data_IF_304227564873
#
_entry.id   IF_304227564873
#
_cell.length_a   1.000
_cell.length_b   1.000
_cell.length_c   1.000
_cell.angle_alpha   90.00
_cell.angle_beta   90.00
_cell.angle_gamma   90.00
#
_symmetry.space_group_name_H-M   'P 1'
#
loop_
_entity.id
_entity.type
_entity.pdbx_description
1 polymer ?
#
# COMPACT_ATOMS: atom_id res chain seq x y z
N UNK A 1 14.04 -4.41 -2.91
CA UNK A 1 13.74 -2.71 -2.66
C UNK A 1 14.24 -1.99 -3.71
N UNK A 2 15.76 -2.84 -4.31
CA UNK A 2 16.47 -2.92 -5.25
C UNK A 2 15.86 -2.51 -6.05
N UNK A 3 15.51 -3.37 -7.15
CA UNK A 3 14.82 -3.28 -8.42
C UNK A 3 14.03 -2.35 -8.80
N UNK A 4 13.25 -1.50 -7.52
CA UNK A 4 12.49 -0.44 -7.82
C UNK A 4 13.13 0.81 -7.85
N UNK A 5 14.49 0.96 -7.27
CA UNK A 5 15.41 1.97 -6.56
C UNK A 5 16.44 1.86 -8.21
N UNK A 6 16.44 0.90 -8.65
CA UNK A 6 17.31 0.18 -9.72
C UNK A 6 16.41 0.95 -10.95
N UNK A 7 14.94 0.74 -11.45
CA UNK A 7 14.02 1.41 -11.88
C UNK A 7 13.76 3.01 -12.36
N UNK A 8 14.04 3.43 -11.14
CA UNK A 8 14.06 5.06 -10.79
C UNK A 8 15.23 5.73 -11.37
N UNK A 9 16.19 4.77 -10.59
CA UNK A 9 17.16 5.30 -11.44
C UNK A 9 17.77 5.44 -12.63
N UNK A 10 16.85 5.08 -13.77
CA UNK A 10 16.62 5.46 -15.40
C UNK A 10 16.24 6.41 -15.64
N UNK A 11 15.71 7.76 -14.34
CA UNK A 11 15.11 8.64 -14.21
C UNK A 11 16.31 9.57 -13.68
N UNK A 12 16.80 9.40 -12.68
CA UNK A 12 17.57 9.75 -11.71
C UNK A 12 18.86 9.17 -11.36
N UNK A 13 19.75 9.16 -11.62
CA UNK A 13 20.90 8.32 -11.42
C UNK A 13 21.46 8.58 -10.22
N UNK A 14 22.20 10.20 -9.79
CA UNK A 14 22.13 11.09 -8.51
C UNK A 14 21.03 10.24 -7.30
N UNK A 15 20.12 10.39 -7.48
CA UNK A 15 18.75 10.33 -6.66
C UNK A 15 17.94 9.72 -7.10
N UNK A 16 18.10 8.59 -7.06
CA UNK A 16 17.03 7.47 -7.75
C UNK A 16 15.67 7.71 -6.44
N UNK A 17 15.52 8.18 -5.33
CA UNK A 17 13.64 8.06 -5.09
C UNK A 17 13.47 9.68 -5.03
N UNK A 18 13.99 10.48 -5.98
CA UNK A 18 13.78 11.65 -6.43
C UNK A 18 12.28 11.53 -6.92
N UNK A 19 12.49 10.82 -8.05
CA UNK A 19 11.56 10.67 -9.29
C UNK A 19 9.98 10.41 -8.29
N UNK A 20 10.21 9.38 -7.38
CA UNK A 20 9.11 9.15 -6.58
C UNK A 20 8.60 10.02 -5.63
N UNK A 21 9.38 10.41 -4.69
CA UNK A 21 9.04 11.82 -4.17
C UNK A 21 8.29 12.85 -4.44
N UNK A 22 8.93 13.48 -5.33
CA UNK A 22 8.55 14.49 -6.33
C UNK A 22 7.55 14.57 -7.16
N UNK A 23 6.78 12.80 -7.21
CA UNK A 23 5.64 12.74 -7.80
C UNK A 23 4.75 12.68 -6.64
N UNK A 24 4.79 12.11 -5.70
CA UNK A 24 4.08 12.22 -4.15
C UNK A 24 3.80 13.50 -3.82
N UNK A 25 4.70 14.54 -4.03
CA UNK A 25 4.20 15.70 -3.61
C UNK A 25 3.93 16.91 -4.44
N UNK A 26 4.08 16.68 -5.74
CA UNK A 26 3.09 16.92 -6.99
C UNK A 26 1.24 16.64 -6.72
N UNK A 27 1.43 15.46 -6.32
CA UNK A 27 -0.07 14.85 -6.21
C UNK A 27 -0.53 14.03 -7.62
N UNK A 28 0.79 13.85 -8.13
CA UNK A 28 0.71 12.57 -9.41
C UNK A 28 0.23 11.19 -8.70
N UNK A 29 1.10 10.68 -7.89
CA UNK A 29 0.80 9.69 -6.75
C UNK A 29 0.44 10.60 -5.51
N UNK A 30 -1.01 9.65 -5.31
CA UNK A 30 -1.64 10.48 -4.35
C UNK A 30 -0.67 9.80 -2.66
N UNK A 31 -0.47 8.31 -2.38
CA UNK A 31 0.01 8.01 -2.00
C UNK A 31 0.54 6.38 -2.36
N UNK A 32 1.06 5.64 -1.50
CA UNK A 32 1.39 4.16 -1.08
C UNK A 32 0.47 3.07 -0.67
N UNK A 33 0.26 2.03 -0.92
CA UNK A 33 -1.11 1.11 -0.37
C UNK A 33 -0.17 -0.22 -0.44
N UNK A 34 0.28 -0.72 0.73
CA UNK A 34 0.69 -2.41 0.54
C UNK A 34 0.10 -3.56 0.90
N UNK A 35 -0.70 -4.29 -0.44
CA UNK A 35 -2.04 -4.85 0.13
C UNK A 35 -0.71 -6.63 0.24
N UNK A 36 -1.23 -7.31 1.54
CA UNK A 36 -0.76 -8.24 1.86
C UNK A 36 -1.77 -8.79 1.81
N UNK A 37 -0.96 -10.39 3.03
CA UNK A 37 -1.78 -11.25 3.76
C UNK A 37 -2.66 -12.54 2.79
N UNK A 38 -3.67 -13.16 3.49
CA UNK A 38 -3.85 -14.54 2.71
C UNK A 38 -5.36 -14.39 2.01
N UNK A 39 -5.51 -15.49 1.54
CA UNK A 39 -6.93 -15.70 1.44
C UNK A 39 -7.99 -15.89 3.06
N UNK A 40 -9.18 -15.73 2.75
CA UNK A 40 -9.91 -16.27 3.70
C UNK A 40 -11.16 -16.71 3.09
N UNK A 41 -12.02 -18.06 3.85
CA UNK A 41 -12.69 -18.54 3.24
C UNK A 41 -14.03 -18.02 4.33
N UNK A 42 -14.42 -16.88 4.92
CA UNK A 42 -15.51 -16.11 5.32
C UNK A 42 -15.59 -15.07 3.65
N UNK A 43 -14.92 -14.85 2.73
CA UNK A 43 -15.41 -13.98 2.10
C UNK A 43 -15.16 -14.47 0.44
N UNK A 44 -15.67 -13.69 -0.19
CA UNK A 44 -15.10 -14.56 -1.44
C UNK A 44 -13.63 -14.20 -2.18
N UNK A 45 -13.04 -15.63 -2.44
CA UNK A 45 -11.59 -15.71 -2.70
C UNK A 45 -11.37 -14.55 -3.67
N UNK A 46 -10.66 -13.36 -3.47
CA UNK A 46 -10.13 -12.50 -4.49
C UNK A 46 -10.99 -11.14 -4.20
N UNK A 47 -11.80 -11.43 -3.84
CA UNK A 47 -12.46 -10.19 -4.34
C UNK A 47 -12.34 -9.12 -3.58
N UNK A 48 -11.78 -9.23 -2.57
CA UNK A 48 -11.80 -7.62 -1.41
C UNK A 48 -10.11 -7.31 -2.20
N UNK A 49 -9.23 -8.40 -2.44
CA UNK A 49 -7.98 -7.97 -2.90
C UNK A 49 -8.25 -7.14 -4.11
N UNK A 50 -9.08 -7.47 -5.18
CA UNK A 50 -8.78 -7.12 -6.79
C UNK A 50 -9.58 -5.83 -6.52
N UNK A 51 -11.16 -5.51 -5.80
CA UNK A 51 -11.62 -4.47 -5.45
C UNK A 51 -10.85 -3.94 -4.54
N UNK A 52 -10.33 -3.89 -3.66
CA UNK A 52 -9.15 -2.46 -3.09
C UNK A 52 -8.13 -1.91 -3.82
N UNK A 53 -7.42 -3.04 -4.34
CA UNK A 53 -6.40 -2.41 -5.43
C UNK A 53 -6.84 -1.63 -6.60
N UNK A 54 -8.39 -1.96 -7.88
CA UNK A 54 -8.81 -1.31 -8.87
C UNK A 54 -9.31 0.03 -7.89
N UNK A 55 -9.90 0.25 -7.33
CA UNK A 55 -10.20 1.12 -6.51
C UNK A 55 -9.65 2.45 -5.87
N UNK A 56 -7.67 1.68 -5.50
CA UNK A 56 -6.61 2.54 -5.01
C UNK A 56 -6.27 3.27 -6.15
N UNK A 57 -6.04 2.02 -7.29
CA UNK A 57 -5.39 2.35 -8.59
C UNK A 57 -5.83 3.59 -9.29
N UNK A 58 -6.99 3.52 -9.23
CA UNK A 58 -8.43 4.90 -10.44
C UNK A 58 -8.04 6.43 -9.20
N UNK A 59 -7.64 6.19 -8.09
CA UNK A 59 -7.32 7.25 -7.32
C UNK A 59 -6.14 7.58 -7.43
N UNK A 60 -5.22 7.76 -8.20
CA UNK A 60 -3.59 7.03 -8.24
C UNK A 60 -2.77 7.15 -7.16
N UNK A 61 -3.41 5.92 -6.01
CA UNK A 61 -2.11 5.07 -5.19
C UNK A 61 -1.92 4.57 -5.70
N UNK A 62 -0.13 4.45 -5.58
CA UNK A 62 0.70 3.55 -5.88
C UNK A 62 0.22 1.76 -4.91
N UNK A 63 0.14 0.95 -5.66
CA UNK A 63 -0.17 -0.53 -5.41
C UNK A 63 0.72 -1.35 -5.02
N UNK A 64 1.54 -1.80 -3.78
CA UNK A 64 2.17 -2.89 -3.90
C UNK A 64 1.70 -4.16 -2.88
N UNK A 65 1.99 -5.01 -3.99
CA UNK A 65 1.91 -6.26 -2.99
C UNK A 65 2.45 -7.34 -2.77
N UNK A 66 2.49 -8.20 -1.80
CA UNK A 66 3.09 -9.41 -1.33
C UNK A 66 2.55 -10.52 -0.70
N UNK A 67 2.66 -11.66 -0.76
CA UNK A 67 2.20 -13.11 -0.91
C UNK A 67 0.77 -13.60 -0.93
N UNK A 68 -0.07 -13.98 -0.71
CA UNK A 68 -1.25 -14.48 -1.22
C UNK A 68 -1.81 -13.00 -2.17
N UNK A 69 -1.68 -12.28 -1.29
CA UNK A 69 -2.54 -10.95 -2.13
C UNK A 69 -1.64 -10.95 -3.51
N UNK A 70 -0.60 -11.00 -3.78
CA UNK A 70 0.00 -10.61 -4.91
C UNK A 70 -0.59 -11.97 -5.84
N UNK A 71 -0.59 -13.02 -5.15
CA UNK A 71 -0.99 -14.48 -5.89
C UNK A 71 -2.56 -13.71 -6.60
N UNK A 72 -3.28 -13.12 -5.64
CA UNK A 72 -4.98 -12.93 -5.97
C UNK A 72 -4.95 -11.73 -7.35
N UNK A 73 -3.88 -10.59 -6.91
CA UNK A 73 -4.04 -9.86 -7.85
C UNK A 73 -3.54 -10.11 -9.38
N UNK A 74 -2.40 -10.74 -9.14
CA UNK A 74 -2.04 -11.92 -10.51
C UNK A 74 -2.76 -12.46 -11.64
N UNK A 75 -3.21 -13.53 -11.04
CA UNK A 75 -4.78 -14.30 -11.72
C UNK A 75 -5.57 -13.38 -11.97
N UNK A 76 -5.75 -11.98 -11.75
CA UNK A 76 -6.81 -11.31 -11.92
C UNK A 76 -6.52 -10.14 -13.30
N UNK A 77 -4.86 -10.38 -13.64
CA UNK A 77 -4.21 -9.62 -14.91
C UNK A 77 -3.97 -8.87 -14.03
N UNK A 78 -3.98 -8.02 -12.57
CA UNK A 78 -3.32 -7.00 -12.23
C UNK A 78 -2.17 -6.00 -12.24
N UNK A 79 -1.25 -7.63 -12.15
CA UNK A 79 0.40 -7.40 -12.88
C UNK A 79 0.77 -7.18 -14.29
N UNK A 80 -0.09 -6.72 -14.86
CA UNK A 80 0.35 -6.45 -16.09
C UNK A 80 0.28 -4.83 -17.12
N UNK A 81 0.87 -4.53 -18.07
CA UNK A 81 0.73 -3.17 -18.40
C UNK A 81 -0.99 -2.56 -18.62
N UNK A 82 -1.54 -3.64 -19.29
CA UNK A 82 -2.51 -3.63 -19.45
C UNK A 82 -3.63 -2.72 -18.84
N UNK A 83 -3.48 -3.42 -17.36
CA UNK A 83 -4.31 -3.23 -16.07
C UNK A 83 -3.89 -1.84 -15.84
N UNK A 84 -2.71 -1.45 -16.11
CA UNK A 84 -2.10 -0.12 -15.85
C UNK A 84 -3.13 1.00 -16.64
N UNK A 85 -3.45 0.26 -18.12
CA UNK A 85 -4.06 1.24 -19.02
C UNK A 85 -5.73 1.61 -18.57
N UNK A 86 -6.19 0.49 -18.08
CA UNK A 86 -8.03 -0.04 -17.75
C UNK A 86 -7.86 0.59 -16.69
N UNK A 87 -7.02 0.53 -15.11
CA UNK A 87 -7.71 0.89 -13.96
C UNK A 87 -6.98 1.86 -13.41
N UNK A 88 -5.58 2.45 -14.08
CA UNK A 88 -5.22 3.61 -13.02
C UNK A 88 -5.36 4.83 -13.66
N UNK A 89 -5.79 5.83 -12.11
CA UNK A 89 -5.91 6.97 -12.82
C UNK A 89 -4.86 7.54 -13.68
N UNK A 90 -5.05 8.77 -14.52
CA UNK A 90 -4.58 9.81 -15.14
C UNK A 90 -2.90 9.78 -15.07
N UNK A 91 -3.05 10.38 -13.81
CA UNK A 91 -1.34 11.01 -13.23
C UNK A 91 -0.63 9.33 -12.84
N UNK A 92 -1.12 8.51 -12.17
CA UNK A 92 -0.85 7.48 -11.53
C UNK A 92 -0.13 6.15 -13.00
N UNK A 93 -0.82 6.78 -14.06
CA UNK A 93 -0.67 5.57 -15.27
C UNK A 93 0.64 6.43 -16.04
N UNK A 94 0.75 8.19 -15.87
CA UNK A 94 1.75 8.56 -16.63
C UNK A 94 3.26 8.40 -16.01
N UNK A 95 3.06 8.11 -14.73
CA UNK A 95 4.28 8.08 -13.69
C UNK A 95 5.05 6.38 -13.50
N UNK A 96 4.12 5.45 -14.05
CA UNK A 96 4.24 4.19 -14.44
C UNK A 96 4.66 4.16 -15.87
N UNK A 97 4.28 4.79 -17.08
CA UNK A 97 4.58 4.95 -18.34
C UNK A 97 5.94 5.60 -18.04
N UNK A 98 5.92 6.58 -17.50
CA UNK A 98 7.07 7.25 -17.59
C UNK A 98 8.97 6.31 -17.15
N UNK A 99 7.98 5.40 -15.85
CA UNK A 99 9.42 4.84 -15.38
C UNK A 99 9.71 3.39 -16.10
N UNK A 100 8.41 2.60 -16.84
CA UNK A 100 8.52 2.02 -17.84
C UNK A 100 9.29 1.73 -19.07
N UNK A 101 9.33 3.20 -19.71
CA UNK A 101 10.02 3.65 -20.84
C UNK A 101 11.42 3.66 -20.26
N UNK A 102 11.39 4.43 -19.60
CA UNK A 102 13.28 4.80 -18.84
C UNK A 102 13.63 3.46 -18.44
N UNK A 103 13.44 2.33 -18.26
CA UNK A 103 13.24 1.18 -17.94
C UNK A 103 13.53 0.11 -18.96
N UNK A 104 13.48 1.16 -20.49
CA UNK A 104 13.45 0.43 -21.85
C UNK A 104 12.27 -1.25 -22.16
N UNK A 105 11.16 -0.88 -21.03
CA UNK A 105 10.02 -1.65 -21.53
C UNK A 105 9.24 -0.63 -22.41
N UNK A 106 8.18 -1.64 -23.81
CA UNK A 106 7.71 -0.72 -24.30
C UNK A 106 6.14 -0.26 -24.05
N UNK A 107 5.71 -0.53 -23.14
CA UNK A 107 5.05 0.34 -22.20
C UNK A 107 4.83 0.42 -20.44
N UNK A 108 3.99 0.78 -19.47
CA UNK A 108 3.46 1.12 -18.46
C UNK A 108 4.07 0.03 -17.50
N UNK A 109 4.91 0.54 -16.54
CA UNK A 109 5.03 -0.45 -15.16
C UNK A 109 3.51 -1.78 -15.20
N UNK A 110 3.89 -2.40 -14.41
CA UNK A 110 2.08 -2.94 -14.37
C UNK A 110 1.72 -2.33 -12.85
N UNK A 111 0.41 -2.05 -12.81
CA UNK A 111 -0.49 -1.14 -12.38
C UNK A 111 -0.01 -1.77 -10.62
N UNK A 112 0.33 -3.10 -10.03
CA UNK A 112 0.68 -3.48 -9.06
C UNK A 112 2.19 -3.81 -9.69
N UNK A 113 3.16 -3.34 -8.62
CA UNK A 113 3.93 -3.82 -7.98
C UNK A 113 4.43 -5.17 -6.67
N UNK A 114 4.58 -6.38 -7.72
CA UNK A 114 5.01 -7.59 -6.79
C UNK A 114 6.05 -7.11 -5.94
N UNK A 115 6.24 -7.28 -4.56
CA UNK A 115 7.41 -7.02 -4.04
C UNK A 115 7.78 -8.48 -3.44
N UNK A 116 7.18 -9.87 -3.91
CA UNK A 116 7.53 -10.96 -2.91
C UNK A 116 6.44 -11.47 -1.91
N UNK A 117 7.07 -12.39 -1.62
CA UNK A 117 6.59 -13.50 -0.33
C UNK A 117 6.50 -12.27 0.64
N UNK A 118 5.73 -13.10 1.99
CA UNK A 118 5.15 -12.63 2.83
C UNK A 118 6.30 -12.02 3.92
N UNK A 119 7.54 -12.79 4.30
CA UNK A 119 8.47 -12.15 4.36
C UNK A 119 9.41 -10.83 3.49
N UNK A 120 8.35 -10.81 2.38
CA UNK A 120 9.24 -9.72 1.63
C UNK A 120 8.44 -8.28 2.13
N UNK A 121 7.49 -8.24 3.12
CA UNK A 121 6.75 -7.10 3.49
C UNK A 121 8.08 -6.14 3.84
N UNK A 122 9.03 -6.71 4.37
CA UNK A 122 10.16 -5.82 5.07
C UNK A 122 10.86 -4.94 3.94
N UNK A 123 10.79 -5.56 2.21
CA UNK A 123 10.92 -4.68 1.37
C UNK A 123 10.32 -3.64 1.29
N UNK A 124 8.93 -3.40 1.53
CA UNK A 124 8.20 -2.36 1.61
C UNK A 124 8.85 -1.42 2.49
N UNK A 125 8.81 -1.70 3.78
CA UNK A 125 9.22 -1.09 4.53
C UNK A 125 10.77 -0.32 4.55
N UNK A 126 11.49 -1.10 4.03
CA UNK A 126 12.74 -0.33 3.32
C UNK A 126 12.75 0.72 2.76
N UNK A 127 11.59 0.35 1.64
CA UNK A 127 11.29 1.97 0.65
C UNK A 127 10.77 2.74 1.59
N UNK A 128 9.84 2.96 2.22
CA UNK A 128 9.07 3.87 3.14
C UNK A 128 10.07 4.07 3.71
N UNK A 129 11.25 3.61 4.81
CA UNK A 129 11.99 4.37 5.74
C UNK A 129 13.10 4.90 4.57
N UNK A 130 13.55 4.58 3.66
CA UNK A 130 14.23 5.35 2.94
C UNK A 130 13.89 6.42 2.54
N UNK A 131 12.06 6.48 1.90
CA UNK A 131 11.43 8.04 2.16
C UNK A 131 11.60 9.15 3.12
N UNK A 132 11.46 8.21 4.20
CA UNK A 132 11.47 8.73 5.15
C UNK A 132 12.12 9.33 5.68
N UNK A 133 13.72 9.24 5.52
CA UNK A 133 15.10 9.28 6.33
C UNK A 133 15.33 10.95 5.02
N UNK A 134 15.43 10.29 3.72
CA UNK A 134 15.18 11.36 3.03
C UNK A 134 14.25 12.91 3.09
N UNK A 135 12.91 12.64 3.37
CA UNK A 135 12.59 14.25 4.27
C UNK A 135 12.37 14.29 5.41
N UNK A 136 13.46 13.51 6.51
CA UNK A 136 13.48 14.02 7.14
C UNK A 136 12.20 13.78 8.57
N UNK A 137 11.54 13.05 8.04
CA UNK A 137 9.72 12.67 9.15
C UNK A 137 10.25 10.85 9.41
N UNK A 138 9.41 10.77 10.75
CA UNK A 138 9.13 9.41 10.81
C UNK A 138 8.31 8.67 9.75
N UNK A 139 7.84 7.66 9.98
CA UNK A 139 7.12 6.47 9.23
C UNK A 139 5.72 6.56 9.50
N UNK A 140 5.06 7.28 10.66
CA UNK A 140 3.77 7.74 10.43
C UNK A 140 4.05 9.43 9.56
N UNK A 141 3.09 10.01 9.83
CA UNK A 141 3.58 11.25 8.53
C UNK A 141 3.56 10.92 7.10
N UNK A 142 4.07 9.82 6.84
CA UNK A 142 4.10 9.36 5.31
C UNK A 142 2.98 8.70 4.71
N UNK A 143 2.11 9.46 3.46
CA UNK A 143 0.89 8.79 3.19
C UNK A 143 1.15 6.91 2.45
N UNK A 144 1.36 6.43 3.77
CA UNK A 144 1.40 5.09 3.53
C UNK A 144 -0.01 4.29 4.36
N UNK A 145 -0.52 3.66 3.56
CA UNK A 145 -1.10 2.28 4.41
C UNK A 145 -0.93 1.17 4.20
N UNK A 146 -1.23 0.40 4.71
CA UNK A 146 -1.11 -1.32 4.86
C UNK A 146 -2.35 -1.80 4.59
N UNK A 147 -3.43 -2.91 3.90
CA UNK A 147 -4.00 -3.12 3.84
C UNK A 147 -3.58 -5.12 4.01
N UNK A 148 -4.59 -5.60 4.97
CA UNK A 148 -4.90 -7.35 4.71
C UNK A 148 -6.09 -7.94 4.66
N UNK A 149 -7.09 -7.68 3.19
CA UNK A 149 -8.39 -7.51 3.06
C UNK A 149 -8.61 -9.10 3.44
N UNK A 150 -7.88 -10.14 3.02
CA UNK A 150 -8.31 -11.44 3.29
C UNK A 150 -7.55 -12.38 4.59
N UNK A 151 -7.09 -11.53 5.64
CA UNK A 151 -6.54 -11.98 6.73
C UNK A 151 -7.28 -13.54 7.54
N UNK A 152 -6.15 -14.22 7.36
CA UNK A 152 -6.35 -15.53 7.81
C UNK A 152 -5.23 -16.13 9.01
N UNK A 153 -3.73 -16.22 8.62
CA UNK A 153 -2.97 -17.09 9.25
C UNK A 153 -2.70 -15.70 10.28
N UNK A 154 -2.19 -16.16 11.37
CA UNK A 154 -1.31 -15.85 12.76
C UNK A 154 -0.33 -14.69 12.27
N UNK A 155 0.49 -15.39 11.17
CA UNK A 155 1.28 -14.80 10.18
C UNK A 155 0.67 -13.37 10.02
N UNK A 156 -0.31 -13.36 9.44
CA UNK A 156 -1.22 -11.69 8.88
C UNK A 156 -1.48 -10.65 10.49
N UNK A 157 -1.87 -11.45 11.02
CA UNK A 157 -2.13 -11.02 12.34
C UNK A 157 -0.92 -10.53 13.15
N UNK A 158 0.52 -10.88 13.14
CA UNK A 158 1.77 -10.36 13.61
C UNK A 158 1.95 -9.42 12.20
N UNK A 159 1.73 -9.62 11.40
CA UNK A 159 2.04 -8.60 9.97
C UNK A 159 1.80 -7.42 10.16
N UNK A 160 0.15 -7.50 10.96
CA UNK A 160 -0.44 -6.09 10.75
C UNK A 160 -0.10 -5.28 12.15
N UNK A 161 0.09 -6.33 13.00
CA UNK A 161 0.90 -6.14 14.59
C UNK A 161 1.51 -4.54 14.62
N UNK A 162 2.91 -5.58 13.60
CA UNK A 162 4.16 -4.34 13.74
C UNK A 162 4.04 -3.11 12.33
N UNK A 163 3.47 -3.36 11.43
CA UNK A 163 2.85 -2.25 10.65
C UNK A 163 2.09 -1.18 11.49
N UNK A 164 1.16 -1.42 12.09
CA UNK A 164 0.81 -0.47 13.08
C UNK A 164 1.91 -0.01 14.11
N UNK A 165 3.14 -0.84 14.95
CA UNK A 165 3.96 -0.85 15.69
C UNK A 165 4.85 0.37 14.89
N UNK A 166 5.26 0.53 13.76
CA UNK A 166 5.74 1.12 12.96
C UNK A 166 5.19 2.78 12.21
N UNK A 167 3.92 2.92 12.64
CA UNK A 167 3.12 3.55 12.36
C UNK A 167 2.40 4.06 11.48
N UNK A 168 2.12 2.70 10.64
CA UNK A 168 0.89 2.74 9.71
C UNK A 168 -0.50 2.44 10.04
N UNK A 169 -0.74 3.01 9.45
CA UNK A 169 -2.99 3.02 9.18
C UNK A 169 -3.07 1.41 8.51
N UNK A 170 -3.20 0.74 8.89
CA UNK A 170 -3.52 -1.09 8.91
C UNK A 170 -4.96 -1.39 8.68
N UNK A 171 -5.45 -1.65 7.45
CA UNK A 171 -6.75 -2.15 7.28
C UNK A 171 -6.63 -3.99 7.59
N UNK A 172 -7.66 -4.16 8.39
CA UNK A 172 -8.11 -5.89 7.75
C UNK A 172 -9.63 -5.85 7.84
N UNK A 173 -9.59 -7.07 6.14
CA UNK A 173 -10.76 -7.16 5.76
C UNK A 173 -11.67 -7.94 6.68
N UNK A 174 -11.12 -8.79 7.70
CA UNK A 174 -11.54 -9.65 8.34
C UNK A 174 -11.85 -9.41 9.92
N UNK A 175 -12.95 -9.53 10.76
CA UNK A 175 -12.87 -9.20 11.82
C UNK A 175 -12.06 -10.35 12.84
N UNK A 176 -10.98 -9.21 13.47
CA UNK A 176 -10.07 -9.86 14.42
C UNK A 176 -10.80 -10.05 15.70
N UNK A 177 -10.61 -11.14 16.18
CA UNK A 177 -10.86 -12.03 17.78
C UNK A 177 -10.70 -10.83 18.86
N UNK A 178 -10.96 -10.01 18.82
CA UNK A 178 -10.78 -8.43 19.86
C UNK A 178 -11.80 -7.79 20.84
N UNK A 179 -13.31 -7.63 19.61
CA UNK A 179 -14.11 -7.41 20.20
C UNK A 179 -15.40 -7.39 21.25
N UNK A 180 -15.09 -8.94 21.90
CA UNK A 180 -15.10 -9.65 23.26
C UNK A 180 -14.21 -8.56 24.44
N UNK A 181 -13.62 -7.07 24.07
CA UNK A 181 -13.20 -6.47 25.03
C UNK A 181 -13.41 -4.89 24.11
N UNK A 182 -14.13 -4.17 24.82
CA UNK A 182 -14.25 -2.80 24.30
C UNK A 182 -12.81 -1.89 24.67
N UNK A 183 -11.84 -2.46 26.03
CA UNK A 183 -10.78 -1.80 25.98
C UNK A 183 -9.67 -2.52 25.17
N UNK A 184 -9.80 -3.71 24.65
CA UNK A 184 -8.67 -4.12 23.66
C UNK A 184 -8.82 -3.27 22.52
N UNK A 185 -10.21 -3.47 22.41
CA UNK A 185 -10.93 -2.38 20.54
C UNK A 185 -10.39 -1.02 20.63
N UNK A 186 -10.46 -0.63 21.74
CA UNK A 186 -10.00 0.82 21.62
C UNK A 186 -8.79 1.01 21.54
N UNK A 187 -8.24 0.26 22.21
CA UNK A 187 -6.48 0.80 22.18
C UNK A 187 -5.86 0.39 21.04
N UNK A 188 -6.20 -0.73 20.24
CA UNK A 188 -5.93 -1.37 18.92
C UNK A 188 -6.05 -0.27 17.66
N UNK A 189 -7.45 -0.10 17.80
CA UNK A 189 -8.26 1.49 17.27
C UNK A 189 -7.61 2.81 16.96
N UNK A 190 -8.11 3.18 18.24
CA UNK A 190 -7.94 4.45 18.47
C UNK A 190 -6.47 4.75 19.54
N UNK A 191 -6.48 4.50 21.03
CA UNK A 191 -5.11 4.70 21.87
C UNK A 191 -3.82 4.75 21.43
N UNK A 192 -3.70 3.47 19.98
CA UNK A 192 -2.24 3.35 19.85
C UNK A 192 -1.89 3.95 18.96
N UNK A 193 -2.45 5.22 18.42
CA UNK A 193 -2.37 6.00 17.24
C UNK A 193 -1.80 7.00 18.37
N UNK A 194 -1.96 7.45 19.70
CA UNK A 194 -0.88 8.46 20.35
C UNK A 194 0.24 7.84 20.73
N UNK A 195 0.60 6.58 20.30
CA UNK A 195 2.21 5.64 21.20
C UNK A 195 2.89 6.05 19.85
N UNK A 196 2.18 4.87 18.37
CA UNK A 196 3.13 4.58 17.78
C UNK A 196 2.78 5.63 16.16
N UNK A 197 1.49 6.23 15.94
CA UNK A 197 1.10 7.20 14.94
C UNK A 197 0.27 6.03 13.74
N UNK A 198 0.31 4.54 13.96
CA UNK A 198 0.01 3.34 13.36
C UNK A 198 -1.30 3.34 14.11
N UNK A 199 -2.22 2.43 13.66
CA UNK A 199 -3.41 2.13 14.11
C UNK A 199 -3.94 0.97 13.26
N UNK A 200 -5.06 0.02 13.54
CA UNK A 200 -6.16 -0.83 12.69
C UNK A 200 -7.14 0.17 12.58
N UNK A 201 -7.44 -0.71 11.39
CA UNK A 201 -8.94 -0.22 10.89
C UNK A 201 -9.45 -1.18 10.49
N UNK A 202 -10.95 -1.85 10.85
CA UNK A 202 -11.88 -2.73 10.55
C UNK A 202 -12.59 -2.83 10.02
N UNK A 203 -12.89 -3.09 8.82
CA UNK A 203 -14.01 -3.06 7.19
C UNK A 203 -14.33 -3.65 6.35
N UNK A 204 -14.85 -5.16 6.22
CA UNK A 204 -15.43 -6.09 5.85
C UNK A 204 -15.87 -5.59 4.76
N UNK A 205 -16.59 -4.94 4.17
CA UNK A 205 -16.91 -4.32 2.98
C UNK A 205 -15.57 -3.90 1.82
N UNK A 206 -14.88 -4.33 1.06
CA UNK A 206 -13.93 -3.71 0.04
C UNK A 206 -13.92 -2.72 -0.39
N UNK A 207 -15.03 -2.31 -1.03
CA UNK A 207 -15.18 -0.80 -1.45
C UNK A 207 -14.97 0.51 -0.14
N UNK A 208 -15.76 0.09 0.81
CA UNK A 208 -15.70 1.38 1.97
C UNK A 208 -14.19 0.78 2.69
N UNK A 209 -13.44 0.16 3.19
CA UNK A 209 -12.07 -0.34 2.61
C UNK A 209 -11.36 0.57 1.89
N UNK A 210 -11.56 0.67 0.63
CA UNK A 210 -10.67 1.60 -0.14
C UNK A 210 -11.19 2.87 -0.10
N UNK A 211 -12.11 3.21 0.30
CA UNK A 211 -12.35 4.67 0.89
C UNK A 211 -12.06 5.16 1.56
N UNK A 212 -11.92 4.71 3.30
CA UNK A 212 -10.98 4.59 4.64
C UNK A 212 -9.77 4.62 4.24
N UNK A 213 -9.06 4.04 3.54
CA UNK A 213 -7.36 3.71 3.06
C UNK A 213 -7.32 5.10 2.23
N UNK A 214 -7.99 5.28 1.47
CA UNK A 214 -7.53 6.70 0.23
C UNK A 214 -7.35 7.90 1.39
N UNK A 215 -9.04 8.16 2.50
CA UNK A 215 -9.01 8.88 3.47
C UNK A 215 -7.61 9.53 4.36
N UNK A 216 -7.32 7.93 4.85
CA UNK A 216 -6.13 8.22 5.41
C UNK A 216 -5.09 8.76 4.69
N UNK A 217 -4.70 8.00 3.51
CA UNK A 217 -3.43 8.44 2.51
C UNK A 217 -3.72 10.33 2.65
N UNK A 218 -4.99 10.81 2.30
CA UNK A 218 -5.25 12.48 2.29
C UNK A 218 -5.19 12.93 3.61
N UNK A 219 -5.42 12.44 4.57
CA UNK A 219 -4.92 12.95 5.71
C UNK A 219 -3.37 13.10 6.15
N UNK A 220 -2.71 11.80 6.01
CA UNK A 220 -0.95 11.99 5.80
C UNK A 220 -0.23 13.07 4.81
N UNK A 221 -1.16 12.89 3.50
CA UNK A 221 -0.69 14.64 3.10
C UNK A 221 -0.60 15.65 3.29
N UNK A 222 -2.50 15.94 3.57
CA UNK A 222 -2.85 16.79 4.32
C UNK A 222 -1.58 17.68 5.25
N UNK A 223 -1.39 16.18 6.14
CA UNK A 223 -0.39 16.49 7.62
C UNK A 223 1.28 16.80 7.41
N UNK A 224 1.85 16.79 6.25
CA UNK A 224 2.73 16.74 5.22
C UNK A 224 2.93 18.45 4.35
N UNK A 225 0.89 18.97 4.48
CA UNK A 225 1.62 20.18 3.90
C UNK A 225 0.76 20.30 2.36
N UNK A 226 0.66 18.97 1.40
CA UNK A 226 1.01 18.54 0.26
C UNK A 226 -0.31 17.90 -0.08
#
# INVERSE_FOLDING_TARGET
AEAIVGALSRLDAEDPLKPLLDNIVNGNIQGVALIGGCNNTKTMQDLAHTTIAKELARKNVLVLATGCAAGALAKAGLLTPEATEEYAGETLKAVLTAVGQAAGLPGPLPMVLHMGSCVDNTRAVAVATALANKIGVDLDKLPVVVSAPECMSEKAMAIGTWAVSLGFPTHLGVMPQILGSSLVTNILTEEIKGITGGYFMVETDPQAAAEQLFACIQQRRRGLGI
#
